data_IF_119183446066
#
_entry.id   IF_119183446066
#
_cell.length_a   1.000
_cell.length_b   1.000
_cell.length_c   1.000
_cell.angle_alpha   90.00
_cell.angle_beta   90.00
_cell.angle_gamma   90.00
#
_symmetry.space_group_name_H-M   'P 1'
#
loop_
_entity.id
_entity.type
_entity.pdbx_description
1 polymer ?
#
# COMPACT_ATOMS: atom_id res chain seq x y z
N UNK A 1 -9.35 -2.65 35.96
CA UNK A 1 -10.75 -3.51 35.33
C UNK A 1 -10.03 -3.40 33.65
N UNK A 2 -10.01 -4.97 33.60
CA UNK A 2 -9.69 -5.50 31.83
C UNK A 2 -10.90 -4.63 31.04
N UNK A 3 -10.29 -4.10 30.20
CA UNK A 3 -11.11 -3.89 28.80
C UNK A 3 -11.71 -5.14 28.55
N UNK A 4 -12.18 -5.37 28.11
CA UNK A 4 -12.83 -6.77 26.90
C UNK A 4 -12.68 -6.20 25.57
N UNK A 5 -11.55 -6.89 25.07
CA UNK A 5 -11.62 -6.49 23.65
C UNK A 5 -11.64 -7.16 22.82
N UNK A 6 -13.03 -8.45 23.25
CA UNK A 6 -13.86 -9.45 21.82
C UNK A 6 -14.36 -8.76 21.01
N UNK A 7 -14.97 -7.35 21.34
CA UNK A 7 -15.61 -7.01 20.17
C UNK A 7 -15.04 -6.95 19.37
N UNK A 8 -13.70 -5.59 19.43
CA UNK A 8 -12.65 -4.88 18.82
C UNK A 8 -12.00 -5.79 17.73
N UNK A 9 -11.80 -6.77 18.08
CA UNK A 9 -11.47 -8.11 17.75
C UNK A 9 -12.26 -8.85 16.36
N UNK A 10 -13.52 -8.96 16.82
CA UNK A 10 -14.17 -9.83 16.14
C UNK A 10 -14.35 -8.48 14.94
N UNK A 11 -14.27 -7.26 15.00
CA UNK A 11 -14.52 -5.94 13.87
C UNK A 11 -13.38 -6.10 12.88
N UNK A 12 -12.24 -6.37 13.69
CA UNK A 12 -11.27 -6.28 13.06
C UNK A 12 -10.75 -7.42 11.88
N UNK A 13 -11.14 -8.46 12.71
CA UNK A 13 -11.07 -10.00 11.45
C UNK A 13 -11.89 -9.79 10.45
N UNK A 14 -13.34 -9.15 10.72
CA UNK A 14 -14.61 -8.90 9.86
C UNK A 14 -14.02 -7.50 8.78
N UNK A 15 -13.13 -6.61 9.14
CA UNK A 15 -12.69 -5.70 7.89
C UNK A 15 -11.51 -6.22 7.28
N UNK A 16 -10.59 -6.73 7.87
CA UNK A 16 -9.44 -7.82 7.23
C UNK A 16 -9.69 -8.38 6.16
N UNK A 17 -10.96 -9.42 6.62
CA UNK A 17 -11.54 -10.39 5.83
C UNK A 17 -12.41 -9.44 4.40
N UNK A 18 -13.02 -8.90 4.71
CA UNK A 18 -13.42 -7.87 3.22
C UNK A 18 -12.73 -7.01 2.64
N UNK A 19 -11.86 -6.40 3.44
CA UNK A 19 -10.30 -5.95 2.21
C UNK A 19 -9.75 -6.72 1.20
N UNK A 20 -9.11 -8.20 2.11
CA UNK A 20 -8.89 -8.77 1.86
C UNK A 20 -9.60 -9.41 0.00
N UNK A 21 -10.97 -9.85 0.56
CA UNK A 21 -11.70 -10.28 -0.50
C UNK A 21 -11.74 -9.32 -1.37
N UNK A 22 -12.19 -7.95 -1.49
CA UNK A 22 -11.73 -6.54 -2.32
C UNK A 22 -10.97 -6.66 -3.11
N UNK A 23 -9.51 -6.64 -2.11
CA UNK A 23 -8.38 -6.49 -3.00
C UNK A 23 -8.08 -7.47 -3.75
N UNK A 24 -8.59 -8.79 -3.62
CA UNK A 24 -8.44 -10.23 -4.66
C UNK A 24 -9.26 -9.92 -5.77
N UNK A 25 -10.61 -9.43 -5.77
CA UNK A 25 -10.91 -9.06 -6.68
C UNK A 25 -11.10 -7.76 -7.34
N UNK A 26 -10.61 -6.93 -6.87
CA UNK A 26 -9.97 -5.55 -7.86
C UNK A 26 -8.24 -6.17 -8.40
N UNK A 27 -7.78 -7.27 -8.49
CA UNK A 27 -6.52 -7.56 -8.56
C UNK A 27 -6.73 -9.03 -9.78
N UNK A 28 -7.38 -9.03 -10.02
CA UNK A 28 -8.01 -10.37 -10.65
C UNK A 28 -8.06 -9.75 -12.18
N UNK A 29 -8.12 -7.84 -12.42
CA UNK A 29 -7.52 -7.53 -13.60
C UNK A 29 -6.29 -8.03 -14.17
N UNK A 30 -6.38 -8.18 -15.48
CA UNK A 30 -5.20 -9.49 -15.90
C UNK A 30 -4.29 -8.44 -16.21
N UNK A 31 -4.34 -6.95 -16.42
CA UNK A 31 -3.45 -6.15 -15.98
C UNK A 31 -2.24 -6.11 -14.86
N UNK A 32 -2.39 -6.77 -14.09
CA UNK A 32 -1.73 -7.04 -12.51
C UNK A 32 -1.63 -8.28 -12.19
N UNK A 33 -2.28 -9.26 -12.59
CA UNK A 33 -2.09 -10.24 -11.65
C UNK A 33 -1.26 -11.07 -11.93
N UNK A 34 -0.24 -10.78 -12.81
CA UNK A 34 1.46 -10.78 -12.66
C UNK A 34 1.91 -10.59 -11.57
N UNK A 35 1.65 -9.74 -10.38
CA UNK A 35 2.29 -9.33 -9.18
C UNK A 35 2.42 -9.70 -7.99
N UNK A 36 3.04 -10.36 -7.50
CA UNK A 36 3.20 -11.06 -6.27
C UNK A 36 2.77 -10.21 -5.18
N UNK A 37 2.45 -10.54 -3.93
CA UNK A 37 2.42 -9.85 -2.57
C UNK A 37 3.08 -9.05 -2.19
N UNK A 38 4.65 -9.42 -2.28
CA UNK A 38 5.91 -9.26 -2.02
C UNK A 38 6.21 -7.61 -3.09
N UNK A 39 5.89 -7.92 -4.36
CA UNK A 39 6.07 -7.10 -5.43
C UNK A 39 4.98 -6.16 -5.43
N UNK A 40 3.53 -6.15 -4.83
CA UNK A 40 2.71 -5.02 -4.59
C UNK A 40 3.59 -4.21 -3.20
N UNK A 41 3.57 -5.13 -1.90
CA UNK A 41 4.18 -4.31 -0.97
C UNK A 41 5.66 -3.52 -0.96
N UNK A 42 6.19 -3.54 -2.13
CA UNK A 42 7.47 -3.20 -2.98
C UNK A 42 6.94 -1.84 -3.82
N UNK A 43 6.38 -1.73 -4.76
CA UNK A 43 5.47 -0.87 -5.48
C UNK A 43 4.71 0.12 -5.00
N UNK A 44 3.89 -0.18 -3.39
CA UNK A 44 3.05 0.31 -2.62
C UNK A 44 3.88 1.60 -2.24
N UNK A 45 5.07 0.94 -1.73
CA UNK A 45 5.83 1.47 -0.84
C UNK A 45 7.02 2.49 -1.77
N UNK A 46 6.81 2.23 -2.87
CA UNK A 46 7.91 2.91 -3.51
C UNK A 46 6.87 4.50 -4.25
N UNK A 47 5.62 3.95 -4.18
CA UNK A 47 4.56 4.98 -4.52
C UNK A 47 4.42 5.57 -3.65
N UNK A 48 4.19 5.55 -2.11
CA UNK A 48 4.22 6.40 -1.06
C UNK A 48 4.99 7.06 -0.53
N UNK A 49 6.74 7.00 -0.83
CA UNK A 49 7.54 7.43 -0.82
C UNK A 49 8.25 8.72 -1.82
N UNK A 50 7.55 8.36 -3.03
CA UNK A 50 8.15 9.15 -4.09
C UNK A 50 9.35 9.03 -4.53
N UNK A 51 9.90 8.68 -5.78
CA UNK A 51 10.78 8.66 -5.97
C UNK A 51 12.01 8.24 -5.35
N UNK A 52 12.28 7.13 -4.18
CA UNK A 52 12.95 6.92 -3.45
C UNK A 52 14.53 6.22 -4.13
N UNK A 53 15.51 6.43 -3.41
CA UNK A 53 16.84 5.90 -3.67
C UNK A 53 16.36 4.19 -3.30
N UNK A 54 17.58 3.30 -3.81
CA UNK A 54 17.75 1.62 -3.76
C UNK A 54 17.69 2.14 -1.66
N UNK A 55 19.33 2.72 -1.30
CA UNK A 55 19.46 2.92 -0.07
C UNK A 55 18.17 2.98 0.72
N UNK A 56 17.09 4.01 0.42
CA UNK A 56 16.04 4.81 1.06
C UNK A 56 14.85 3.23 0.86
N UNK A 57 14.93 2.73 0.32
CA UNK A 57 13.53 1.57 0.19
C UNK A 57 14.41 0.49 1.25
N UNK A 58 15.02 0.11 0.92
CA UNK A 58 16.20 -0.71 1.85
C UNK A 58 15.72 -0.40 3.38
N UNK A 59 16.20 1.02 3.58
CA UNK A 59 16.03 0.87 5.02
C UNK A 59 14.58 1.11 5.33
N UNK A 60 13.51 1.68 4.57
CA UNK A 60 12.01 1.55 4.95
C UNK A 60 11.06 0.25 4.89
N UNK A 61 11.91 -0.99 4.34
CA UNK A 61 11.60 -2.16 4.44
C UNK A 61 11.98 -3.12 5.17
N UNK A 62 13.20 -2.41 5.69
CA UNK A 62 14.16 -3.16 6.54
C UNK A 62 14.31 -4.92 5.65
N UNK A 63 14.83 -4.23 4.86
CA UNK A 63 15.43 -5.32 4.37
C UNK A 63 16.89 -5.20 3.27
N UNK A 64 17.25 -6.44 3.05
CA UNK A 64 18.98 -6.11 2.12
C UNK A 64 18.88 -5.50 1.21
N UNK A 65 20.21 -4.82 0.34
CA UNK A 65 20.47 -3.89 -0.34
C UNK A 65 19.98 -5.22 -2.01
N UNK A 66 20.55 -6.30 -1.66
CA UNK A 66 20.67 -7.01 -2.65
C UNK A 66 18.57 -7.74 -3.22
N UNK A 67 18.03 -7.68 -2.09
CA UNK A 67 16.39 -7.97 -1.57
C UNK A 67 16.20 -7.19 -2.64
N UNK A 68 16.50 -5.84 -2.26
CA UNK A 68 15.80 -4.67 -3.13
C UNK A 68 16.57 -4.77 -4.67
N UNK A 69 17.59 -4.77 -4.64
CA UNK A 69 17.69 -4.84 -6.06
C UNK A 69 16.62 -5.82 -6.97
N UNK A 70 17.15 -6.91 -6.23
CA UNK A 70 16.23 -8.02 -7.12
C UNK A 70 14.73 -8.09 -7.81
N UNK A 71 13.93 -7.40 -6.36
CA UNK A 71 12.37 -6.97 -6.65
C UNK A 71 12.84 -5.50 -7.35
N UNK A 72 12.90 -4.68 -7.10
CA UNK A 72 13.46 -3.56 -7.82
C UNK A 72 13.33 -3.91 -9.57
N UNK A 73 14.15 -4.81 -9.75
CA UNK A 73 14.87 -5.74 -11.02
C UNK A 73 13.69 -6.22 -11.93
N UNK A 74 12.69 -6.80 -11.15
CA UNK A 74 11.53 -7.89 -11.42
C UNK A 74 10.23 -6.32 -11.78
N UNK A 75 10.44 -5.37 -10.75
CA UNK A 75 9.27 -4.40 -11.54
C UNK A 75 9.34 -3.46 -12.60
N UNK A 76 10.98 -3.60 -12.61
CA UNK A 76 11.23 -2.70 -13.66
C UNK A 76 10.96 -3.18 -15.35
N UNK A 77 11.85 -4.63 -15.13
CA UNK A 77 10.98 -5.86 -15.95
C UNK A 77 9.50 -5.69 -16.72
N UNK A 78 8.79 -5.82 -15.32
CA UNK A 78 7.16 -6.13 -15.57
C UNK A 78 6.89 -4.34 -16.14
N UNK A 79 7.39 -3.20 -16.31
CA UNK A 79 7.30 -1.89 -16.45
C UNK A 79 6.53 -1.43 -15.50
N UNK A 80 6.68 -1.42 -14.36
CA UNK A 80 6.29 -1.02 -13.22
C UNK A 80 6.81 0.41 -12.85
N UNK A 81 7.97 0.30 -12.74
CA UNK A 81 9.36 1.27 -12.26
C UNK A 81 10.37 1.58 -13.29
N UNK A 82 11.09 2.51 -12.75
CA UNK A 82 12.54 2.92 -13.79
C UNK A 82 13.39 3.62 -13.17
N UNK A 83 14.84 3.08 -13.49
CA UNK A 83 15.98 3.50 -12.67
C UNK A 83 16.09 4.63 -13.19
N UNK A 84 16.20 5.66 -12.78
CA UNK A 84 17.21 6.63 -13.29
C UNK A 84 17.90 7.32 -12.32
N UNK A 85 19.66 7.48 -13.05
CA UNK A 85 20.61 8.12 -11.92
C UNK A 85 20.39 9.50 -12.12
N UNK A 86 20.81 9.58 -10.23
CA UNK A 86 20.79 11.11 -9.54
C UNK A 86 21.43 11.86 -10.99
N UNK A 87 21.60 13.29 -11.15
CA UNK A 87 22.15 14.59 -11.45
C UNK A 87 23.04 14.96 -10.64
N UNK A 88 23.44 14.60 -9.69
CA UNK A 88 24.42 15.49 -8.42
C UNK A 88 24.72 14.35 -7.76
N UNK A 89 24.87 12.79 -7.30
CA UNK A 89 25.78 12.25 -7.51
C UNK A 89 25.39 11.29 -8.48
N UNK A 90 26.56 10.73 -9.46
CA UNK A 90 26.27 9.52 -10.93
C UNK A 90 26.48 8.66 -10.17
N UNK A 91 26.85 7.83 -9.35
CA UNK A 91 26.68 6.78 -7.91
C UNK A 91 25.22 6.23 -7.58
N UNK A 92 24.51 7.12 -7.33
CA UNK A 92 23.16 7.07 -6.65
C UNK A 92 22.13 6.69 -8.42
N UNK A 93 21.19 6.32 -7.67
CA UNK A 93 19.61 5.86 -8.62
C UNK A 93 18.92 6.10 -7.85
N UNK A 94 17.66 6.73 -8.32
CA UNK A 94 16.40 6.81 -8.04
C UNK A 94 15.41 5.50 -8.57
N UNK A 95 14.46 5.35 -8.28
CA UNK A 95 13.02 4.57 -8.76
C UNK A 95 11.99 5.52 -8.82
N UNK A 96 11.90 5.34 -10.25
CA UNK A 96 10.77 6.09 -11.02
C UNK A 96 9.66 5.23 -10.75
N UNK A 97 8.13 5.93 -10.59
CA UNK A 97 6.90 4.86 -11.24
C UNK A 97 6.78 5.17 -12.56
N UNK A 98 6.38 4.62 -13.26
CA UNK A 98 5.41 4.82 -14.55
C UNK A 98 4.39 5.08 -15.28
N UNK A 99 3.51 4.77 -15.78
CA UNK A 99 2.01 4.98 -15.87
C UNK A 99 1.30 3.63 -15.42
N UNK A 100 1.93 2.55 -15.77
CA UNK A 100 1.40 1.35 -15.39
C UNK A 100 1.27 1.37 -14.04
N UNK A 101 2.29 1.57 -13.17
CA UNK A 101 1.82 1.99 -11.49
C UNK A 101 1.05 2.73 -10.68
N UNK A 102 0.53 4.33 -11.64
CA UNK A 102 -0.09 4.71 -11.58
C UNK A 102 -1.48 4.42 -11.73
N UNK A 103 -1.67 3.65 -12.84
CA UNK A 103 -2.79 2.93 -12.85
C UNK A 103 -3.48 1.66 -12.02
N UNK A 104 -2.14 0.87 -11.19
CA UNK A 104 -2.04 0.04 -10.39
C UNK A 104 -2.76 0.96 -8.93
N UNK A 105 -1.80 2.03 -8.65
CA UNK A 105 -1.95 2.80 -7.49
C UNK A 105 -3.34 3.39 -7.65
N UNK A 106 -3.93 3.58 -8.77
CA UNK A 106 -5.53 4.18 -8.96
C UNK A 106 -6.45 2.94 -8.41
N UNK A 107 -6.41 1.51 -9.08
CA UNK A 107 -7.09 0.49 -8.85
C UNK A 107 -6.80 0.39 -6.72
N UNK A 108 -5.88 0.08 -6.53
CA UNK A 108 -5.70 0.33 -5.35
C UNK A 108 -6.30 1.32 -4.04
N UNK A 109 -6.21 2.36 -4.69
CA UNK A 109 -7.27 3.89 -3.82
C UNK A 109 -8.48 3.21 -4.12
N UNK A 110 -9.25 3.00 -5.08
CA UNK A 110 -10.57 2.61 -5.58
C UNK A 110 -11.18 0.95 -4.62
N UNK A 111 -10.27 0.41 -4.00
CA UNK A 111 -10.62 -0.61 -2.89
C UNK A 111 -10.88 0.19 -1.27
N UNK A 112 -10.42 1.22 -1.40
CA UNK A 112 -10.22 2.01 0.12
C UNK A 112 -11.79 2.80 -0.04
N UNK A 113 -11.84 3.58 -1.04
CA UNK A 113 -13.10 4.06 -1.34
C UNK A 113 -14.10 3.66 -1.57
N UNK A 114 -14.16 2.51 -2.15
CA UNK A 114 -14.83 1.54 -1.72
C UNK A 114 -15.84 0.97 -0.78
N UNK A 115 -14.66 0.74 -0.01
CA UNK A 115 -14.86 0.43 1.58
C UNK A 115 -15.55 1.44 2.14
N UNK A 116 -14.88 2.28 2.21
CA UNK A 116 -15.56 3.80 2.68
C UNK A 116 -16.92 4.29 2.40
N UNK A 117 -17.21 4.83 1.26
CA UNK A 117 -18.13 4.29 0.72
C UNK A 117 -19.88 3.09 0.73
N UNK A 118 -19.02 2.04 1.08
CA UNK A 118 -20.07 1.01 2.08
C UNK A 118 -20.45 1.16 3.86
N UNK A 119 -19.30 1.33 4.09
CA UNK A 119 -19.35 1.88 5.44
C UNK A 119 -20.35 3.47 5.84
N UNK A 120 -20.41 3.79 4.65
CA UNK A 120 -21.10 5.44 4.60
C UNK A 120 -22.96 5.36 4.65
N UNK A 121 -22.96 3.86 3.73
CA UNK A 121 -24.16 3.82 3.29
C UNK A 121 -24.86 3.34 5.28
N UNK A 122 -24.23 2.73 6.01
CA UNK A 122 -24.88 2.33 7.02
C UNK A 122 -24.47 3.02 8.36
N UNK A 123 -23.62 4.42 8.67
CA UNK A 123 -23.96 5.27 9.35
C UNK A 123 -24.03 6.65 8.72
N UNK A 124 -24.66 7.16 9.70
CA UNK A 124 -24.70 8.57 9.24
C UNK A 124 -23.51 9.98 9.52
N UNK A 125 -23.50 10.90 8.86
CA UNK A 125 -22.23 11.78 8.70
C UNK A 125 -21.28 11.90 10.35
N UNK A 126 -21.78 12.41 11.12
CA UNK A 126 -21.59 12.18 12.26
C UNK A 126 -20.94 11.07 12.71
N UNK A 127 -21.58 10.26 12.95
CA UNK A 127 -20.88 9.02 13.34
C UNK A 127 -19.63 8.33 12.08
N UNK A 128 -19.91 8.78 11.30
CA UNK A 128 -18.56 8.24 9.83
C UNK A 128 -17.69 9.16 10.79
N UNK A 129 -17.74 10.42 10.91
CA UNK A 129 -16.16 12.15 11.62
C UNK A 129 -16.17 11.29 12.58
N UNK A 130 -17.13 10.48 13.73
CA UNK A 130 -16.25 9.86 14.55
C UNK A 130 -15.56 8.72 14.78
N UNK A 131 -16.09 8.05 13.37
CA UNK A 131 -15.38 6.75 13.36
C UNK A 131 -14.16 6.87 12.81
N UNK A 132 -13.67 7.99 12.18
CA UNK A 132 -12.69 8.43 11.62
C UNK A 132 -11.47 8.90 12.24
N UNK A 133 -12.21 10.04 13.48
CA UNK A 133 -11.28 10.37 14.06
C UNK A 133 -10.53 9.57 15.37
N UNK A 134 -11.46 8.17 15.70
CA UNK A 134 -10.75 7.29 16.66
C UNK A 134 -10.14 6.30 16.09
N UNK A 135 -10.49 5.89 14.69
CA UNK A 135 -9.50 4.68 14.25
C UNK A 135 -8.03 5.65 13.46
N UNK A 136 -8.00 7.07 13.67
CA UNK A 136 -7.11 8.13 13.11
C UNK A 136 -6.15 8.00 14.64
N UNK A 137 -6.94 8.33 15.97
CA UNK A 137 -6.27 8.56 16.76
C UNK A 137 -5.70 7.03 17.29
N UNK A 138 -6.26 6.07 17.17
CA UNK A 138 -5.99 4.75 17.65
C UNK A 138 -4.61 3.61 16.85
N UNK A 139 -4.61 4.63 15.66
CA UNK A 139 -3.45 3.57 14.28
C UNK A 139 -2.17 4.87 14.70
N UNK A 140 -2.55 6.21 15.95
CA UNK A 140 -1.21 7.45 15.48
C UNK A 140 -0.40 6.73 16.58
N UNK A 141 0.52 6.36 16.69
CA UNK A 141 2.08 5.45 16.93
C UNK A 141 1.97 4.08 17.20
N UNK A 142 1.04 3.41 15.42
CA UNK A 142 1.81 2.35 15.17
C UNK A 142 2.59 2.32 14.26
N UNK A 143 2.94 3.46 13.46
CA UNK A 143 4.11 3.76 12.72
C UNK A 143 5.86 4.02 13.63
#
# INVERSE_FOLDING_TARGET
MKTNLEPLEKVIATASAIMAEMEERAFEDERFSELSMRQMLYLNTIIRMGHPTFSDLARELNVSKPSVTANVGTLIKKGYVAKVQDHEDLRSFHIMITQKALDFDELHQNVHKNLAAHLAKQLNPAEIEQLAALLARAFDGMK
#
